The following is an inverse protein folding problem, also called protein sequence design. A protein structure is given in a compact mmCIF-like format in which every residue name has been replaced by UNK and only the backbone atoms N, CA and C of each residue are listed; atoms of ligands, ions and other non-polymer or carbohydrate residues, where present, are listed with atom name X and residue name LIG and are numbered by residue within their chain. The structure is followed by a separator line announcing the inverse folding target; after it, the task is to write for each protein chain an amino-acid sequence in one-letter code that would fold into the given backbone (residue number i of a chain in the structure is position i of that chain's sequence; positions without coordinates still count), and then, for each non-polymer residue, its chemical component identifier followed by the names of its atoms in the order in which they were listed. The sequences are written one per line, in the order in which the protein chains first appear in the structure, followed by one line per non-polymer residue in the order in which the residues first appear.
data_IF_018447678016
#
_entry.id   IF_018447678016
#
_cell.length_a   1.000
_cell.length_b   1.000
_cell.length_c   1.000
_cell.angle_alpha   90.00
_cell.angle_beta   90.00
_cell.angle_gamma   90.00
#
_symmetry.space_group_name_H-M   'P 1'
#
loop_
_entity.id
_entity.type
_entity.pdbx_description
1 polymer ?
#
# COMPACT_ATOMS: atom_id res chain seq x y z
N UNK A 1 -17.59 4.08 -29.80
CA UNK A 1 -17.68 4.36 -28.00
C UNK A 1 -18.88 4.63 -27.46
N UNK A 2 -18.91 3.61 -26.66
CA UNK A 2 -19.77 3.96 -25.96
C UNK A 2 -19.59 4.68 -24.83
N UNK A 3 -20.56 5.55 -24.27
CA UNK A 3 -20.44 6.36 -23.12
C UNK A 3 -20.22 5.74 -21.72
N UNK A 4 -19.20 6.52 -20.94
CA UNK A 4 -18.73 5.86 -19.92
C UNK A 4 -20.12 5.81 -18.81
N UNK A 5 -20.45 4.95 -18.08
CA UNK A 5 -21.59 4.82 -16.89
C UNK A 5 -21.01 6.09 -15.89
N UNK A 6 -22.55 6.55 -15.45
CA UNK A 6 -21.61 6.97 -13.94
C UNK A 6 -21.29 6.14 -13.12
N UNK A 7 -20.22 6.21 -12.13
CA UNK A 7 -19.71 5.89 -11.10
C UNK A 7 -19.93 6.36 -9.74
N UNK A 8 -20.59 6.05 -8.62
CA UNK A 8 -20.80 6.27 -7.73
C UNK A 8 -20.43 5.11 -6.40
N UNK A 9 -19.27 5.74 -5.92
CA UNK A 9 -18.81 5.14 -4.57
C UNK A 9 -18.24 3.39 -5.11
N UNK A 10 -17.51 3.94 -6.45
CA UNK A 10 -16.70 2.60 -6.76
C UNK A 10 -15.67 2.75 -7.20
N UNK A 11 -14.54 1.65 -7.29
CA UNK A 11 -13.26 1.42 -7.49
C UNK A 11 -12.96 1.28 -8.53
N UNK A 12 -12.41 2.26 -9.86
CA UNK A 12 -11.80 1.81 -11.07
C UNK A 12 -10.89 1.30 -11.30
N UNK A 13 -10.34 0.09 -12.16
CA UNK A 13 -9.43 -0.36 -12.28
C UNK A 13 -8.86 0.08 -13.87
N UNK A 14 -7.57 0.81 -14.53
CA UNK A 14 -7.35 1.35 -15.38
C UNK A 14 -5.90 0.72 -15.80
N UNK A 15 -5.61 -0.09 -17.02
CA UNK A 15 -4.61 -0.93 -17.73
C UNK A 15 -4.04 0.98 -18.15
N UNK A 16 -3.02 0.39 -17.72
CA UNK A 16 -2.05 1.81 -18.92
C UNK A 16 -1.82 1.42 -19.95
N UNK A 17 -1.72 1.54 -21.34
CA UNK A 17 -1.53 1.14 -22.67
C UNK A 17 0.25 0.61 -22.55
N UNK A 18 0.20 -0.23 -23.22
CA UNK A 18 2.10 -0.91 -24.00
C UNK A 18 2.32 -0.88 -22.65
N UNK A 19 3.94 -0.09 -22.56
CA UNK A 19 4.79 -0.04 -21.47
C UNK A 19 5.09 0.52 -20.92
N UNK A 20 4.01 1.37 -20.76
CA UNK A 20 3.95 3.19 -19.94
C UNK A 20 3.36 2.52 -18.50
N UNK A 21 4.22 2.94 -17.81
CA UNK A 21 4.41 2.86 -16.23
C UNK A 21 3.47 4.04 -15.68
N UNK A 22 3.11 4.08 -13.90
CA UNK A 22 3.02 5.11 -13.10
C UNK A 22 3.83 6.33 -12.90
N UNK A 23 5.24 5.42 -13.47
CA UNK A 23 6.13 7.05 -13.36
C UNK A 23 6.36 7.42 -14.07
N UNK A 24 6.41 7.01 -15.54
CA UNK A 24 5.84 7.87 -17.23
C UNK A 24 5.22 8.57 -16.95
N UNK A 25 4.04 8.91 -15.84
CA UNK A 25 2.86 9.82 -16.27
C UNK A 25 2.91 10.46 -14.95
N UNK A 26 3.08 12.36 -15.52
CA UNK A 26 2.43 12.94 -14.24
C UNK A 26 0.84 13.43 -13.76
N UNK A 27 -0.08 12.89 -14.79
CA UNK A 27 -1.17 13.12 -14.32
C UNK A 27 -2.38 11.94 -14.98
N UNK A 28 -3.42 11.87 -14.40
CA UNK A 28 -4.47 11.27 -15.04
C UNK A 28 -6.10 12.25 -15.02
N UNK A 29 -6.69 12.40 -16.29
CA UNK A 29 -7.61 13.13 -15.81
C UNK A 29 -8.82 12.31 -17.03
N UNK A 30 -9.98 13.07 -16.20
CA UNK A 30 -11.50 12.83 -17.26
C UNK A 30 -11.69 13.93 -18.10
N UNK A 31 -11.36 13.59 -19.42
CA UNK A 31 -11.71 14.62 -20.58
C UNK A 31 -13.07 14.48 -21.45
N UNK A 32 -13.55 15.34 -21.83
CA UNK A 32 -14.09 15.61 -22.89
C UNK A 32 -14.22 15.87 -24.41
N UNK A 33 -13.60 14.79 -24.94
CA UNK A 33 -13.14 15.24 -26.72
C UNK A 33 -14.44 16.72 -27.48
N UNK A 34 -15.51 16.34 -26.87
CA UNK A 34 -16.33 17.23 -28.15
C UNK A 34 -16.61 18.71 -27.09
N UNK A 35 -16.37 18.68 -26.20
CA UNK A 35 -16.54 20.18 -25.35
C UNK A 35 -15.07 21.24 -25.08
N UNK A 36 -14.21 20.09 -25.34
CA UNK A 36 -12.92 20.11 -25.28
C UNK A 36 -12.46 20.93 -23.46
N UNK A 37 -13.16 19.97 -22.58
CA UNK A 37 -13.09 20.11 -20.96
C UNK A 37 -12.57 19.27 -20.23
N UNK A 38 -12.30 19.44 -19.55
CA UNK A 38 -11.39 18.98 -18.58
C UNK A 38 -12.39 18.71 -17.11
N UNK A 39 -13.14 17.54 -16.64
CA UNK A 39 -14.34 17.27 -15.74
C UNK A 39 -13.45 17.31 -14.40
N UNK A 40 -12.17 16.83 -14.28
CA UNK A 40 -11.15 16.34 -13.06
C UNK A 40 -9.96 16.18 -13.57
N UNK A 41 -8.73 16.31 -13.11
CA UNK A 41 -7.66 15.66 -13.01
C UNK A 41 -7.23 15.40 -11.72
N UNK A 42 -6.27 14.32 -11.08
CA UNK A 42 -5.65 14.48 -10.43
C UNK A 42 -3.58 14.06 -10.79
N UNK A 43 -3.31 14.42 -10.18
CA UNK A 43 -1.63 14.60 -10.63
C UNK A 43 -1.00 13.38 -9.54
N UNK A 44 0.21 13.01 -10.29
CA UNK A 44 0.29 11.67 -9.44
C UNK A 44 2.01 12.07 -9.18
N UNK A 45 2.39 11.69 -7.95
CA UNK A 45 3.42 12.35 -7.68
C UNK A 45 4.39 11.19 -8.04
N UNK A 46 6.21 11.92 -8.04
CA UNK A 46 6.87 10.82 -8.47
C UNK A 46 7.65 9.98 -7.69
N UNK A 47 7.34 10.69 -6.43
CA UNK A 47 8.05 9.47 -5.43
C UNK A 47 7.24 8.82 -4.87
N UNK A 48 6.00 8.15 -5.65
CA UNK A 48 5.15 6.87 -5.12
C UNK A 48 6.51 5.82 -4.66
N UNK A 49 6.03 5.33 -3.50
CA UNK A 49 6.90 3.63 -2.90
C UNK A 49 5.57 2.76 -3.29
N UNK A 50 5.49 2.80 -4.70
CA UNK A 50 4.69 1.85 -4.88
C UNK A 50 5.28 0.17 -4.93
N UNK A 51 4.49 -0.53 -4.01
CA UNK A 51 4.77 -1.43 -3.43
C UNK A 51 4.72 -2.73 -4.81
N UNK A 52 5.71 -3.41 -5.03
CA UNK A 52 6.25 -4.46 -6.36
C UNK A 52 4.65 -5.22 -6.28
N UNK A 53 4.11 -5.21 -7.29
CA UNK A 53 3.15 -5.92 -7.76
C UNK A 53 2.65 -7.33 -7.72
N UNK A 54 1.71 -7.37 -6.32
CA UNK A 54 1.96 -8.79 -6.23
C UNK A 54 1.18 -10.09 -6.80
N UNK A 55 2.38 -10.67 -7.75
CA UNK A 55 2.37 -11.39 -8.79
C UNK A 55 3.73 -11.41 -9.39
N UNK A 56 4.13 -10.47 -9.31
CA UNK A 56 5.41 -10.30 -10.10
C UNK A 56 6.83 -10.90 -10.18
N UNK A 57 6.86 -10.73 -8.56
CA UNK A 57 8.50 -11.28 -7.98
C UNK A 57 7.98 -13.04 -7.56
N UNK A 58 8.65 -14.29 -8.64
CA UNK A 58 8.82 -15.09 -8.18
C UNK A 58 10.36 -14.90 -7.52
N UNK A 59 10.42 -14.91 -6.37
CA UNK A 59 11.51 -15.39 -5.58
C UNK A 59 11.58 -16.45 -5.09
N UNK A 60 12.18 -17.66 -5.41
CA UNK A 60 12.51 -19.21 -4.88
C UNK A 60 12.91 -18.89 -3.81
N UNK A 61 12.17 -18.60 -2.54
CA UNK A 61 12.78 -18.86 -1.40
C UNK A 61 12.91 -20.04 -0.91
N UNK A 62 13.98 -20.98 -1.26
CA UNK A 62 14.36 -22.29 -0.79
C UNK A 62 14.14 -22.43 0.80
N UNK A 63 13.05 -23.51 1.05
CA UNK A 63 13.28 -23.80 2.45
C UNK A 63 14.10 -24.24 3.23
N UNK A 64 15.02 -23.47 4.22
CA UNK A 64 15.37 -24.05 4.97
C UNK A 64 15.29 -24.48 6.42
N UNK A 65 14.72 -25.29 6.61
CA UNK A 65 14.99 -25.59 8.36
C UNK A 65 14.89 -24.76 9.75
N UNK A 66 14.05 -24.67 10.64
CA UNK A 66 14.09 -23.88 11.96
C UNK A 66 15.02 -24.78 12.89
N UNK A 67 15.89 -23.91 13.38
CA UNK A 67 16.74 -24.21 14.31
C UNK A 67 15.99 -23.88 15.62
N UNK A 68 15.48 -24.34 17.27
CA UNK A 68 14.68 -24.44 17.81
C UNK A 68 14.95 -23.67 18.68
N UNK A 69 15.63 -22.34 18.83
CA UNK A 69 16.66 -21.67 19.59
C UNK A 69 16.03 -20.09 19.92
N UNK A 70 14.88 -19.64 18.87
CA UNK A 70 14.29 -17.96 18.65
C UNK A 70 13.04 -18.37 19.17
N UNK A 71 12.38 -18.98 20.79
CA UNK A 71 11.39 -18.90 21.16
C UNK A 71 10.85 -17.43 21.43
N UNK A 72 11.07 -16.34 21.30
CA UNK A 72 10.61 -15.45 21.73
C UNK A 72 10.14 -14.08 20.38
N UNK A 73 10.67 -14.69 19.09
CA UNK A 73 9.86 -13.73 18.22
C UNK A 73 8.32 -13.57 18.35
N UNK A 74 7.28 -12.78 19.21
CA UNK A 74 6.10 -12.76 19.12
C UNK A 74 6.19 -11.23 18.27
N UNK A 75 5.72 -11.64 17.30
CA UNK A 75 6.13 -10.54 16.67
C UNK A 75 4.58 -9.58 16.82
N UNK A 76 4.95 -9.11 17.55
CA UNK A 76 3.57 -8.42 18.13
C UNK A 76 4.41 -7.21 18.77
N UNK A 77 4.10 -5.51 18.56
CA UNK A 77 4.42 -4.41 18.91
C UNK A 77 3.38 -3.65 19.22
N UNK A 78 3.44 -3.30 20.43
CA UNK A 78 3.15 -2.05 21.06
C UNK A 78 3.64 -1.07 20.46
N UNK A 79 2.85 -0.08 19.74
CA UNK A 79 2.56 1.30 19.88
C UNK A 79 1.79 2.20 20.57
N UNK A 80 2.00 3.19 21.20
CA UNK A 80 1.25 4.34 21.69
C UNK A 80 0.56 3.51 22.84
N UNK A 81 1.87 3.14 24.02
CA UNK A 81 1.56 2.82 25.64
C UNK A 81 0.13 2.14 25.72
N UNK A 82 0.13 0.88 25.19
CA UNK A 82 -1.49 0.11 25.43
C UNK A 82 -2.40 0.02 24.68
N UNK A 83 -2.54 1.44 23.88
CA UNK A 83 -3.50 1.58 23.06
C UNK A 83 -3.72 1.08 21.59
N UNK A 84 -2.25 0.61 21.04
CA UNK A 84 -2.18 0.16 19.86
C UNK A 84 -1.44 -1.01 19.84
N UNK A 85 -1.69 -2.19 19.29
CA UNK A 85 -0.77 -3.40 19.15
C UNK A 85 -0.97 -3.66 17.60
N UNK A 86 -0.25 -4.03 16.88
CA UNK A 86 0.38 -4.18 15.53
C UNK A 86 0.71 -5.80 15.93
N UNK A 87 0.15 -6.88 15.20
CA UNK A 87 0.44 -8.53 15.21
C UNK A 87 1.14 -8.59 13.53
N UNK A 88 2.02 -9.30 13.78
CA UNK A 88 2.32 -10.02 12.12
C UNK A 88 2.46 -11.59 11.90
N UNK A 89 2.41 -11.68 11.15
CA UNK A 89 2.70 -13.37 11.19
C UNK A 89 3.25 -13.34 9.32
N UNK A 90 4.10 -14.45 9.06
CA UNK A 90 4.47 -15.23 7.64
C UNK A 90 3.40 -15.86 7.62
N UNK A 91 2.99 -15.98 6.38
CA UNK A 91 2.37 -17.11 6.14
C UNK A 91 2.47 -17.23 4.21
N UNK A 92 3.68 -17.94 4.17
CA UNK A 92 4.53 -18.39 3.01
C UNK A 92 4.90 -17.13 2.62
N UNK A 93 4.27 -16.49 1.64
CA UNK A 93 4.53 -15.48 0.59
C UNK A 93 4.25 -13.96 0.66
N UNK A 94 3.58 -13.97 2.10
CA UNK A 94 2.29 -13.19 2.72
C UNK A 94 2.67 -12.85 4.11
N UNK A 95 2.29 -11.32 4.30
CA UNK A 95 2.41 -10.54 5.57
C UNK A 95 1.16 -10.93 6.02
N UNK A 96 0.79 -11.32 7.18
CA UNK A 96 -0.78 -10.69 7.56
C UNK A 96 -0.50 -10.37 9.01
N UNK A 97 -1.01 -8.83 8.80
CA UNK A 97 -0.89 -7.58 9.94
C UNK A 97 -2.23 -8.32 10.59
N UNK A 98 -2.23 -7.93 11.94
CA UNK A 98 -3.66 -7.67 12.69
C UNK A 98 -3.22 -6.55 13.23
N UNK A 99 -4.39 -5.48 13.52
CA UNK A 99 -4.00 -4.20 14.22
C UNK A 99 -5.41 -4.25 15.62
N UNK A 100 -4.77 -4.04 16.76
CA UNK A 100 -5.77 -4.13 17.75
C UNK A 100 -5.51 -2.84 18.77
N UNK A 101 -6.92 -1.91 19.06
CA UNK A 101 -6.40 -0.85 20.04
C UNK A 101 -7.60 -0.86 20.64
N UNK A 102 -7.68 -0.07 21.94
CA UNK A 102 -8.51 0.35 22.75
C UNK A 102 -9.65 2.07 22.51
N UNK A 103 -10.54 1.81 21.39
CA UNK A 103 -11.39 3.16 21.35
C UNK A 103 -12.38 3.20 21.33
N UNK A 104 -12.45 4.21 20.95
CA UNK A 104 -14.55 4.96 21.41
C UNK A 104 -14.50 4.58 19.87
N UNK A 105 -15.95 4.65 19.70
CA UNK A 105 -16.92 4.62 18.23
C UNK A 105 -16.94 6.26 17.16
N UNK A 106 -16.33 7.15 17.83
CA UNK A 106 -15.78 8.46 16.95
C UNK A 106 -14.40 8.81 16.89
N UNK A 107 -13.47 6.96 17.15
CA UNK A 107 -11.96 7.36 17.00
C UNK A 107 -11.52 6.25 15.51
N UNK A 108 -10.99 6.36 14.89
CA UNK A 108 -10.00 5.52 13.75
C UNK A 108 -8.57 5.57 14.35
N UNK A 109 -8.07 4.15 13.87
CA UNK A 109 -6.98 3.87 13.71
C UNK A 109 -6.11 4.04 12.17
N UNK A 110 -4.94 4.12 11.85
CA UNK A 110 -4.27 3.75 10.32
C UNK A 110 -2.83 3.44 11.21
N UNK A 111 -2.13 2.64 10.56
CA UNK A 111 -1.09 2.02 10.30
C UNK A 111 -0.01 1.95 9.02
N UNK A 112 0.71 2.72 9.01
CA UNK A 112 1.49 2.37 7.62
C UNK A 112 3.37 2.83 7.99
N UNK A 113 4.03 2.34 6.57
CA UNK A 113 5.20 2.62 6.47
C UNK A 113 5.40 4.10 6.73
N UNK A 114 6.49 4.35 7.52
CA UNK A 114 6.80 6.11 7.67
C UNK A 114 8.18 6.02 6.76
N UNK A 115 8.12 6.40 6.08
CA UNK A 115 9.38 7.36 5.13
C UNK A 115 10.81 8.07 5.89
N UNK A 116 11.65 7.37 6.42
CA UNK A 116 12.13 8.25 6.85
C UNK A 116 13.76 8.74 6.28
N UNK A 117 14.06 9.34 5.26
CA UNK A 117 15.01 10.00 4.48
C UNK A 117 15.87 10.51 5.33
N UNK A 118 17.31 9.61 6.00
CA UNK A 118 18.62 9.78 6.69
C UNK A 118 18.69 10.10 7.97
N UNK A 119 18.12 9.81 8.38
CA UNK A 119 18.60 9.44 9.89
C UNK A 119 20.00 9.05 10.28
N UNK A 120 20.98 8.83 9.70
CA UNK A 120 22.22 8.81 10.27
C UNK A 120 22.60 9.10 11.46
N UNK A 121 21.84 9.33 12.89
CA UNK A 121 21.87 9.80 13.59
C UNK A 121 23.71 8.98 14.33
N UNK A 122 24.64 9.65 13.75
CA UNK A 122 25.92 9.44 14.93
C UNK A 122 26.11 9.91 16.05
N UNK A 123 25.83 8.90 17.21
CA UNK A 123 26.41 8.89 18.56
C UNK A 123 26.85 8.06 19.64
#
# INVERSE_FOLDING_TARGET
MEPLRGYQGEDIEIQLPGSLTVYDIDWLAVWCVQYRHNFGHVLIPKDLDVPPALGQTKITTSSTTADPKEARSSNCRQLLKERLQVHWELQGDWVQIQLAARMREDQYMAFGLSGEQGRQGNN
#
